data_IF_535752150777
#
_entry.id   IF_535752150777
#
_cell.length_a   1.000
_cell.length_b   1.000
_cell.length_c   1.000
_cell.angle_alpha   90.00
_cell.angle_beta   90.00
_cell.angle_gamma   90.00
#
_symmetry.space_group_name_H-M   'P 1'
#
loop_
_entity.id
_entity.type
_entity.pdbx_description
1 polymer ?
#
# COMPACT_ATOMS: atom_id res chain seq x y z
N UNK A 1 28.86 -15.56 -22.37
CA UNK A 1 28.28 -16.30 -21.81
C UNK A 1 28.12 -16.46 -20.02
N UNK A 2 26.90 -16.07 -19.33
CA UNK A 2 26.64 -15.85 -18.19
C UNK A 2 27.14 -17.58 -17.55
N UNK A 3 27.96 -17.69 -17.00
CA UNK A 3 27.97 -18.79 -15.54
C UNK A 3 27.02 -18.38 -14.40
N UNK A 4 25.43 -18.32 -14.85
CA UNK A 4 24.61 -18.29 -14.01
C UNK A 4 24.70 -19.41 -13.39
N UNK A 5 25.23 -19.55 -12.03
CA UNK A 5 24.85 -20.43 -11.54
C UNK A 5 23.29 -20.69 -10.70
N UNK A 6 23.27 -22.17 -11.53
CA UNK A 6 21.76 -22.20 -11.14
C UNK A 6 21.49 -22.86 -9.22
N UNK A 7 20.67 -22.42 -9.03
CA UNK A 7 20.56 -22.67 -7.48
C UNK A 7 20.49 -24.03 -7.06
N UNK A 8 21.12 -24.42 -5.95
CA UNK A 8 20.57 -25.83 -5.92
C UNK A 8 19.11 -26.05 -5.27
N UNK A 9 18.68 -27.17 -4.96
CA UNK A 9 17.28 -27.39 -4.55
C UNK A 9 17.18 -27.02 -2.86
N UNK A 10 18.62 -27.33 -2.59
CA UNK A 10 18.33 -26.27 -0.99
C UNK A 10 17.87 -24.88 -0.77
N UNK A 11 18.59 -24.74 -1.84
CA UNK A 11 18.74 -22.76 -1.42
C UNK A 11 17.95 -22.62 -1.97
N UNK A 12 16.65 -23.04 -3.28
CA UNK A 12 15.81 -22.56 -3.69
C UNK A 12 14.37 -22.57 -2.50
N UNK A 13 14.67 -23.64 -2.04
CA UNK A 13 13.53 -23.89 -0.39
C UNK A 13 14.12 -23.00 0.33
N UNK A 14 15.37 -22.51 0.67
CA UNK A 14 15.65 -21.86 2.04
C UNK A 14 14.84 -20.22 1.21
N UNK A 15 15.11 -19.97 0.12
CA UNK A 15 14.30 -19.35 -0.01
C UNK A 15 13.10 -18.95 0.12
N UNK A 16 12.80 -19.67 -0.67
CA UNK A 16 10.96 -19.66 -0.47
C UNK A 16 10.51 -19.71 0.79
N UNK A 17 11.10 -20.26 2.00
CA UNK A 17 10.80 -20.43 2.94
C UNK A 17 10.93 -19.15 4.08
N UNK A 18 12.29 -18.27 3.29
CA UNK A 18 12.29 -17.05 3.75
C UNK A 18 11.39 -15.97 3.43
N UNK A 19 10.87 -16.05 2.17
CA UNK A 19 9.64 -14.92 1.72
C UNK A 19 8.80 -15.52 2.41
N UNK A 20 8.44 -17.06 2.47
CA UNK A 20 6.92 -17.24 3.41
C UNK A 20 7.05 -16.61 4.67
N UNK A 21 8.04 -16.48 5.46
CA UNK A 21 8.36 -15.93 7.15
C UNK A 21 7.85 -14.00 6.85
N UNK A 22 8.16 -13.51 5.58
CA UNK A 22 8.13 -12.09 5.30
C UNK A 22 6.87 -11.90 4.59
N UNK A 23 6.34 -12.96 4.23
CA UNK A 23 4.92 -12.77 3.27
C UNK A 23 3.84 -12.77 4.97
N UNK A 24 4.32 -13.70 5.47
CA UNK A 24 3.90 -13.99 6.71
C UNK A 24 3.50 -12.92 7.94
N UNK A 25 4.52 -12.25 8.19
CA UNK A 25 4.57 -11.01 8.50
C UNK A 25 3.87 -10.37 7.96
N UNK A 26 3.69 -9.87 7.18
CA UNK A 26 3.03 -8.76 6.39
C UNK A 26 1.41 -8.75 6.60
N UNK A 27 1.36 -9.86 5.97
CA UNK A 27 -0.01 -10.53 6.11
C UNK A 27 -0.55 -10.53 8.03
N UNK A 28 0.36 -10.69 8.81
CA UNK A 28 -0.23 -10.40 9.95
C UNK A 28 -0.72 -9.03 10.04
N UNK A 29 0.58 -8.58 9.86
CA UNK A 29 0.17 -6.82 10.11
C UNK A 29 -1.44 -6.53 9.18
N UNK A 30 -1.38 -6.71 8.07
CA UNK A 30 -2.51 -6.17 7.30
C UNK A 30 -4.13 -7.06 8.22
N UNK A 31 -3.64 -7.93 8.72
CA UNK A 31 -5.09 -8.60 9.23
C UNK A 31 -5.55 -8.15 10.82
N UNK A 32 -4.60 -7.09 11.20
CA UNK A 32 -4.58 -6.23 12.57
C UNK A 32 -4.83 -4.91 12.31
N UNK A 33 -4.91 -4.12 10.89
CA UNK A 33 -5.04 -3.08 10.31
C UNK A 33 -6.07 -2.23 11.21
N UNK A 34 -6.64 -1.31 11.40
CA UNK A 34 -7.69 -0.96 11.95
C UNK A 34 -8.34 0.02 10.43
N UNK A 35 -9.39 0.83 10.98
CA UNK A 35 -10.33 1.34 9.68
C UNK A 35 -9.21 2.05 9.00
N UNK A 36 -9.54 1.89 7.65
CA UNK A 36 -9.00 2.67 6.60
C UNK A 36 -9.77 3.86 6.05
N UNK A 37 -9.23 4.92 5.42
CA UNK A 37 -9.80 5.92 4.92
C UNK A 37 -10.22 5.17 3.55
N UNK A 38 -11.59 5.51 2.94
CA UNK A 38 -12.05 5.30 1.46
C UNK A 38 -11.61 6.78 0.78
N UNK A 39 -10.84 6.95 -0.37
CA UNK A 39 -10.68 7.62 -0.91
C UNK A 39 -9.46 8.65 -0.48
N UNK A 40 -9.39 9.90 -1.23
CA UNK A 40 -8.45 10.50 -1.30
C UNK A 40 -8.18 11.57 -0.42
N UNK A 41 -7.38 11.81 0.64
CA UNK A 41 -6.93 13.22 1.26
C UNK A 41 -6.02 13.85 0.76
N UNK A 42 -6.37 15.63 0.90
CA UNK A 42 -5.50 16.16 0.20
C UNK A 42 -5.72 17.85 1.46
N UNK A 43 -4.50 18.71 1.21
CA UNK A 43 -4.74 19.88 2.09
C UNK A 43 -5.22 20.70 0.86
N UNK A 44 -6.08 21.79 1.30
CA UNK A 44 -6.18 23.26 0.08
C UNK A 44 -6.39 23.66 1.23
N UNK A 45 -5.65 25.16 0.34
CA UNK A 45 -5.91 26.50 0.88
C UNK A 45 -7.05 27.40 0.55
N UNK A 46 -8.22 28.03 1.09
CA UNK A 46 -8.97 28.94 1.03
C UNK A 46 -9.25 29.62 1.79
N UNK A 47 -9.53 30.99 1.02
CA UNK A 47 -10.09 31.87 1.73
C UNK A 47 -11.57 31.87 2.62
N UNK A 48 -11.65 32.10 3.72
CA UNK A 48 -13.09 31.92 4.36
C UNK A 48 -13.95 32.88 3.95
N UNK A 49 -13.81 33.98 3.27
CA UNK A 49 -14.86 34.84 2.73
C UNK A 49 -15.03 36.25 3.85
N UNK A 50 -14.23 35.58 4.71
CA UNK A 50 -14.97 36.61 5.73
C UNK A 50 -14.08 38.15 5.65
N UNK A 51 -14.72 39.56 5.45
CA UNK A 51 -13.22 40.57 5.31
C UNK A 51 -12.65 40.40 6.28
N UNK A 52 -13.08 40.33 7.54
CA UNK A 52 -12.00 40.61 8.41
C UNK A 52 -11.30 39.90 9.11
N UNK A 53 -11.01 38.94 8.25
CA UNK A 53 -10.34 37.33 8.44
C UNK A 53 -8.71 37.39 7.89
N UNK A 54 -7.90 37.53 8.66
CA UNK A 54 -6.38 37.42 8.16
C UNK A 54 -6.12 37.15 7.45
N UNK A 55 -6.89 35.79 6.51
CA UNK A 55 -6.73 35.43 5.10
C UNK A 55 -6.97 36.00 3.77
N UNK A 56 -7.78 37.34 4.19
CA UNK A 56 -8.82 38.05 2.85
C UNK A 56 -7.60 39.08 2.56
N UNK A 57 -6.41 39.33 3.27
CA UNK A 57 -5.12 40.17 3.06
C UNK A 57 -4.03 39.67 2.74
N UNK A 58 -4.14 37.83 2.54
CA UNK A 58 -2.79 37.36 2.31
C UNK A 58 -3.38 36.65 0.70
N UNK A 59 -1.83 35.74 0.48
CA UNK A 59 -1.89 34.81 -0.39
C UNK A 59 -2.47 33.51 0.07
N UNK A 60 -1.98 33.44 1.12
CA UNK A 60 -2.81 32.06 2.14
C UNK A 60 -3.91 32.07 2.51
N UNK A 61 -4.54 31.24 2.12
CA UNK A 61 -5.95 30.76 2.94
C UNK A 61 -5.86 29.88 3.84
N UNK A 62 -7.09 29.87 4.72
CA UNK A 62 -7.13 28.81 5.39
C UNK A 62 -6.79 27.41 5.03
N UNK A 63 -5.74 26.61 5.32
CA UNK A 63 -5.70 24.91 5.51
C UNK A 63 -7.31 24.14 5.52
N UNK A 64 -7.46 23.41 4.67
CA UNK A 64 -8.37 22.54 4.72
C UNK A 64 -8.42 21.20 4.24
N UNK A 65 -8.44 20.52 4.93
CA UNK A 65 -8.48 19.07 4.59
C UNK A 65 -9.94 18.51 3.26
N UNK A 66 -9.49 18.25 2.54
CA UNK A 66 -10.84 17.98 1.62
C UNK A 66 -10.40 16.26 1.32
N UNK A 67 -11.57 15.73 1.39
CA UNK A 67 -11.73 14.40 1.02
C UNK A 67 -12.32 13.68 -0.56
N UNK A 68 -11.66 13.48 -1.23
CA UNK A 68 -12.03 13.18 -2.57
C UNK A 68 -12.78 11.24 -2.69
N UNK A 69 -13.54 10.72 -2.73
CA UNK A 69 -14.25 9.72 -2.77
C UNK A 69 -15.04 9.62 -3.91
N UNK A 70 -15.71 8.40 -4.39
CA UNK A 70 -16.55 7.61 -5.20
C UNK A 70 -18.01 7.48 -4.62
N UNK A 71 -18.92 7.72 -4.86
CA UNK A 71 -20.33 7.29 -4.05
C UNK A 71 -21.26 6.68 -5.79
N UNK A 72 -21.50 5.54 -5.71
CA UNK A 72 -22.05 5.29 -7.03
C UNK A 72 -21.51 5.44 -8.26
N UNK A 73 -19.95 5.13 -8.27
CA UNK A 73 -19.50 5.65 -9.43
C UNK A 73 -19.57 7.18 -10.28
N UNK A 74 -19.83 8.02 -8.89
CA UNK A 74 -19.57 9.20 -9.07
C UNK A 74 -18.55 10.09 -8.14
N UNK A 75 -17.70 10.86 -8.57
CA UNK A 75 -16.84 11.31 -8.29
C UNK A 75 -17.27 12.48 -7.27
N UNK A 76 -17.21 12.46 -6.11
CA UNK A 76 -17.49 13.37 -4.80
C UNK A 76 -16.31 13.94 -3.93
N UNK A 77 -16.42 15.13 -3.16
CA UNK A 77 -15.80 16.05 -2.32
C UNK A 77 -16.55 16.29 -1.55
N UNK A 78 -15.64 16.24 -0.36
CA UNK A 78 -16.41 16.70 1.09
C UNK A 78 -15.53 17.58 1.75
N UNK A 79 -15.43 18.44 2.32
CA UNK A 79 -14.31 19.04 3.35
C UNK A 79 -14.56 18.56 4.54
N UNK A 80 -13.11 17.80 5.21
CA UNK A 80 -13.40 17.56 7.00
C UNK A 80 -13.48 18.72 7.86
N UNK A 81 -14.26 18.71 9.11
CA UNK A 81 -14.00 19.68 9.71
C UNK A 81 -13.22 18.87 10.89
N UNK A 82 -12.65 20.63 11.22
CA UNK A 82 -11.56 20.16 12.39
C UNK A 82 -11.71 19.63 13.23
N UNK A 83 -13.23 18.96 13.80
CA UNK A 83 -12.80 17.87 14.72
C UNK A 83 -12.63 16.57 14.41
N UNK A 84 -12.98 16.48 12.85
CA UNK A 84 -12.54 15.24 12.80
C UNK A 84 -11.15 14.85 12.25
N UNK A 85 -10.00 16.26 11.74
CA UNK A 85 -8.89 15.98 11.04
C UNK A 85 -8.09 14.87 11.53
N UNK A 86 -8.13 14.53 13.03
CA UNK A 86 -6.76 13.76 13.29
C UNK A 86 -7.20 12.61 12.93
N UNK A 87 -8.39 12.16 13.37
CA UNK A 87 -8.85 10.72 13.25
C UNK A 87 -8.74 10.83 11.26
N UNK A 88 -9.41 11.49 10.62
CA UNK A 88 -9.51 11.21 9.18
C UNK A 88 -7.90 10.89 8.87
N UNK A 89 -7.21 11.89 9.18
CA UNK A 89 -5.37 11.91 9.11
C UNK A 89 -5.44 10.19 9.18
N UNK A 90 -5.43 9.85 10.61
CA UNK A 90 -4.91 8.40 10.80
C UNK A 90 -5.76 7.56 9.61
N UNK A 91 -7.13 7.42 9.62
CA UNK A 91 -7.44 6.26 8.87
C UNK A 91 -6.83 6.68 7.35
N UNK A 92 -6.42 7.97 6.66
CA UNK A 92 -5.43 8.10 5.54
C UNK A 92 -3.62 7.42 5.79
N UNK A 93 -3.49 7.69 7.07
CA UNK A 93 -2.25 6.88 6.52
C UNK A 93 -2.07 5.58 7.05
N UNK A 94 -3.43 4.86 7.41
CA UNK A 94 -3.30 3.55 7.93
C UNK A 94 -3.71 3.28 6.50
N UNK A 95 -4.34 3.64 5.29
CA UNK A 95 -4.80 3.06 4.17
C UNK A 95 -3.41 3.15 3.64
N UNK A 96 -2.92 4.58 3.54
CA UNK A 96 -1.60 4.61 2.98
C UNK A 96 -0.64 3.18 3.12
N UNK A 97 -0.31 2.47 4.43
CA UNK A 97 0.30 2.03 4.65
C UNK A 97 -0.10 0.13 4.43
N UNK A 98 -1.44 0.14 4.01
CA UNK A 98 -2.14 -1.23 3.76
C UNK A 98 -1.64 -1.53 2.55
N UNK A 99 -1.77 -0.38 1.18
CA UNK A 99 -1.75 -0.02 -0.03
C UNK A 99 -0.16 -0.63 -0.16
N UNK A 100 0.88 -0.20 0.94
CA UNK A 100 1.92 -0.43 0.93
C UNK A 100 2.71 -1.78 0.95
N UNK A 101 1.90 -2.24 1.78
CA UNK A 101 2.32 -3.27 2.84
C UNK A 101 1.55 -4.36 1.47
N UNK A 102 0.54 -4.09 1.35
CA UNK A 102 -0.26 -5.18 0.13
C UNK A 102 0.57 -5.18 -1.01
N UNK A 103 0.99 -4.30 -1.84
CA UNK A 103 2.03 -3.80 -3.06
C UNK A 103 3.19 -5.85 -2.55
N UNK A 104 4.09 -5.13 -1.42
CA UNK A 104 5.24 -5.82 -0.99
C UNK A 104 5.09 -7.09 -0.50
N UNK A 105 3.37 -7.51 0.06
CA UNK A 105 3.19 -8.75 0.07
C UNK A 105 2.66 -9.48 -1.22
N UNK A 106 2.34 -8.75 -2.80
CA UNK A 106 1.99 -9.36 -3.75
C UNK A 106 3.63 -9.55 -4.61
N UNK A 107 4.51 -8.70 -4.35
CA UNK A 107 5.87 -9.26 -4.57
C UNK A 107 6.50 -10.23 -4.32
N UNK A 108 6.41 -10.28 -3.44
CA UNK A 108 6.63 -11.46 -2.25
C UNK A 108 6.21 -12.52 -2.68
N UNK A 109 5.06 -12.80 -2.87
CA UNK A 109 4.00 -13.62 -3.69
C UNK A 109 4.77 -14.08 -4.60
N UNK A 110 4.75 -13.14 -5.76
CA UNK A 110 5.45 -13.43 -6.83
C UNK A 110 6.36 -14.32 -7.19
N UNK A 111 7.23 -13.54 -6.71
CA UNK A 111 8.41 -14.00 -6.16
C UNK A 111 8.73 -15.26 -5.70
N UNK A 112 7.77 -15.65 -4.90
CA UNK A 112 7.91 -17.65 -4.53
C UNK A 112 7.21 -18.25 -5.58
N UNK A 113 6.43 -17.67 -6.26
CA UNK A 113 5.55 -18.75 -7.31
C UNK A 113 6.57 -18.76 -8.64
N UNK A 114 7.84 -17.62 -8.27
CA UNK A 114 8.80 -17.89 -9.51
C UNK A 114 9.92 -19.09 -9.21
N UNK A 115 10.07 -18.84 -7.91
CA UNK A 115 10.79 -19.90 -7.12
C UNK A 115 10.62 -21.17 -7.01
N UNK A 116 9.21 -21.30 -6.93
CA UNK A 116 8.59 -22.83 -7.09
C UNK A 116 8.53 -23.34 -8.44
N UNK A 117 8.87 -22.58 -9.42
CA UNK A 117 8.80 -22.98 -10.81
C UNK A 117 10.02 -22.96 -10.95
N UNK A 118 11.06 -22.37 -10.55
CA UNK A 118 12.91 -22.99 -10.35
C UNK A 118 12.75 -24.43 -9.88
N UNK A 119 12.14 -24.59 -8.75
CA UNK A 119 12.29 -25.36 -7.77
C UNK A 119 11.61 -26.75 -8.71
N UNK A 120 10.64 -26.31 -9.45
CA UNK A 120 10.03 -27.77 -10.11
C UNK A 120 11.08 -28.34 -11.35
N UNK A 121 11.24 -27.36 -12.02
CA UNK A 121 12.67 -27.29 -12.99
C UNK A 121 13.35 -27.84 -12.90
N UNK A 122 14.26 -27.67 -11.35
CA UNK A 122 15.43 -28.45 -11.04
C UNK A 122 15.25 -29.65 -10.04
N UNK A 123 13.97 -30.38 -9.90
CA UNK A 123 13.71 -31.17 -9.28
C UNK A 123 12.85 -32.42 -10.64
N UNK A 124 12.55 -31.75 -11.88
CA UNK A 124 12.30 -32.80 -12.65
C UNK A 124 13.20 -33.67 -13.23
N UNK A 125 12.94 -34.80 -13.51
CA UNK A 125 13.23 -36.03 -14.37
C UNK A 125 12.66 -36.18 -15.66
N UNK A 126 13.93 -36.37 -16.32
CA UNK A 126 13.03 -37.50 -18.29
C UNK A 126 13.18 -39.01 -18.00
N UNK A 127 12.42 -39.68 -18.02
CA UNK A 127 12.43 -41.17 -17.79
C UNK A 127 12.90 -41.67 -18.98
N UNK A 128 13.85 -42.55 -19.02
CA UNK A 128 14.44 -43.19 -19.80
C UNK A 128 14.80 -44.64 -19.48
N UNK A 129 13.81 -45.36 -20.51
CA UNK A 129 13.89 -46.96 -20.59
C UNK A 129 15.13 -47.56 -20.45
#
# INVERSE_FOLDING_TARGET
MADMKRKSVKQLITEIQDLEQRGHDILEELLKEGPLLSGSLSEVKRKCGKPNCHCAKGDNGHVQLQLGYTDKGTRRSRIVRKADAKQVREWAERAKRYREALTELQAIRSEQIGLLNDLKTAKSRIYKP
#
